data_IF_515582754578
#
_entry.id   IF_515582754578
#
_cell.length_a   1.000
_cell.length_b   1.000
_cell.length_c   1.000
_cell.angle_alpha   90.00
_cell.angle_beta   90.00
_cell.angle_gamma   90.00
#
_symmetry.space_group_name_H-M   'P 1'
#
loop_
_entity.id
_entity.type
_entity.pdbx_description
1 polymer ?
#
# COMPACT_ATOMS: atom_id res chain seq x y z
N UNK A 1 55.47 -31.13 14.71
CA UNK A 1 53.95 -31.26 14.60
C UNK A 1 53.29 -30.12 14.53
N UNK A 2 52.70 -30.22 13.23
CA UNK A 2 52.07 -29.38 12.65
C UNK A 2 50.65 -29.20 13.40
N UNK A 3 49.92 -27.91 13.74
CA UNK A 3 48.22 -28.25 14.18
C UNK A 3 47.59 -27.62 12.78
N UNK A 4 46.42 -28.65 13.25
CA UNK A 4 45.62 -28.65 11.69
C UNK A 4 44.46 -27.40 12.29
N UNK A 5 44.23 -27.17 11.30
CA UNK A 5 43.32 -25.39 11.63
C UNK A 5 41.98 -26.42 11.48
N UNK A 6 40.72 -26.33 12.43
CA UNK A 6 39.29 -26.10 12.46
C UNK A 6 38.64 -25.71 11.47
N UNK A 7 37.54 -26.64 10.54
CA UNK A 7 36.62 -25.40 9.53
C UNK A 7 35.98 -25.06 10.30
N UNK A 8 35.49 -23.64 10.01
CA UNK A 8 34.40 -23.31 9.78
C UNK A 8 33.52 -22.79 11.07
N UNK A 9 33.34 -21.89 11.28
CA UNK A 9 32.40 -20.97 12.28
C UNK A 9 31.64 -20.22 10.92
N UNK A 10 30.63 -20.41 10.62
CA UNK A 10 30.13 -19.57 9.75
C UNK A 10 30.43 -17.99 9.66
N UNK A 11 30.52 -17.25 9.36
CA UNK A 11 30.03 -15.72 9.68
C UNK A 11 28.38 -15.74 9.64
N UNK A 12 27.75 -14.93 10.91
CA UNK A 12 26.32 -14.74 10.85
C UNK A 12 26.07 -14.05 9.71
N UNK A 13 25.31 -14.78 8.62
CA UNK A 13 24.86 -14.14 7.08
C UNK A 13 23.81 -12.95 7.98
N UNK A 14 23.88 -12.18 7.61
CA UNK A 14 22.68 -11.06 8.18
C UNK A 14 21.38 -11.16 7.54
N UNK A 15 20.94 -12.21 7.32
CA UNK A 15 19.99 -12.71 6.85
C UNK A 15 18.47 -11.45 7.98
N UNK A 16 17.75 -10.83 7.48
CA UNK A 16 16.91 -9.92 8.06
C UNK A 16 16.16 -10.85 8.38
N UNK A 17 15.57 -10.77 9.93
CA UNK A 17 15.12 -11.63 10.67
C UNK A 17 13.35 -12.21 9.99
N UNK A 18 12.79 -12.95 8.95
CA UNK A 18 12.18 -12.98 8.07
C UNK A 18 10.54 -13.38 9.21
N UNK A 19 10.50 -13.40 10.63
CA UNK A 19 9.93 -14.06 11.20
C UNK A 19 9.86 -12.76 12.44
N UNK A 20 10.31 -11.74 12.91
CA UNK A 20 9.80 -10.67 13.88
C UNK A 20 9.02 -9.71 12.91
N UNK A 21 8.34 -9.28 13.56
CA UNK A 21 7.54 -7.96 13.14
C UNK A 21 7.88 -6.97 14.02
N UNK A 22 8.31 -5.46 13.70
CA UNK A 22 8.61 -4.52 14.49
C UNK A 22 7.75 -4.57 15.40
N UNK A 23 8.13 -4.46 16.83
CA UNK A 23 7.63 -4.26 18.21
C UNK A 23 7.55 -2.90 18.77
N UNK A 24 8.49 -2.17 18.10
CA UNK A 24 8.50 -0.49 18.39
C UNK A 24 8.34 0.17 16.90
N UNK A 25 8.23 1.52 16.99
CA UNK A 25 7.85 2.57 15.95
C UNK A 25 9.19 3.18 15.17
N UNK A 26 10.45 2.54 15.86
CA UNK A 26 11.81 3.28 15.31
C UNK A 26 12.07 2.69 14.05
N UNK A 27 12.35 4.18 12.98
CA UNK A 27 12.45 4.45 11.83
C UNK A 27 13.93 3.79 11.21
N UNK A 28 14.92 4.13 12.60
CA UNK A 28 15.86 2.99 12.53
C UNK A 28 16.31 1.67 12.48
N UNK A 29 15.23 1.06 11.75
CA UNK A 29 15.33 -0.34 11.86
C UNK A 29 15.19 -0.79 10.22
N UNK A 30 15.51 -2.51 10.22
CA UNK A 30 15.61 -2.86 8.67
C UNK A 30 14.16 -3.06 8.02
N UNK A 31 13.01 -2.65 8.68
CA UNK A 31 11.99 -2.26 8.47
C UNK A 31 11.75 -1.28 7.63
N UNK A 32 12.40 0.10 7.69
CA UNK A 32 12.12 1.69 7.03
C UNK A 32 13.36 1.48 6.28
N UNK A 33 12.93 2.01 5.25
CA UNK A 33 13.44 2.75 3.87
C UNK A 33 13.04 4.11 3.58
N UNK A 34 13.84 4.73 4.15
CA UNK A 34 13.86 6.24 3.89
C UNK A 34 13.26 6.43 2.40
N UNK A 35 14.04 6.15 1.60
CA UNK A 35 13.74 7.21 0.45
C UNK A 35 12.58 5.91 -0.16
N UNK A 36 11.62 6.95 -0.97
CA UNK A 36 10.74 6.57 -1.52
C UNK A 36 11.15 6.18 -3.07
N UNK A 37 11.21 4.66 -3.64
CA UNK A 37 11.41 4.25 -4.52
C UNK A 37 10.62 4.78 -5.71
N UNK A 38 11.46 4.86 -7.15
CA UNK A 38 10.09 4.93 -8.08
C UNK A 38 9.29 4.74 -8.44
N UNK A 39 7.99 5.30 -8.67
CA UNK A 39 6.60 5.19 -9.06
C UNK A 39 6.39 4.42 -10.20
N UNK A 40 6.36 3.11 -10.67
CA UNK A 40 5.11 2.79 -11.81
C UNK A 40 4.37 3.94 -12.05
N UNK A 41 4.12 4.13 -13.89
CA UNK A 41 3.26 5.09 -14.22
C UNK A 41 1.66 5.05 -13.10
N UNK A 42 1.66 3.67 -13.93
CA UNK A 42 0.21 3.13 -13.01
C UNK A 42 -0.22 3.61 -12.11
N UNK A 43 0.85 3.45 -10.66
CA UNK A 43 0.32 3.61 -9.60
C UNK A 43 0.35 4.97 -9.11
N UNK A 44 1.18 6.26 -10.41
CA UNK A 44 0.85 7.27 -10.43
C UNK A 44 -0.26 7.44 -10.16
N UNK A 45 -1.09 7.50 -11.24
CA UNK A 45 -2.21 7.73 -11.72
C UNK A 45 -2.90 7.37 -10.84
N UNK A 46 -3.34 6.09 -10.74
CA UNK A 46 -3.99 6.00 -9.31
C UNK A 46 -4.14 6.75 -7.74
N UNK A 47 -2.87 7.75 -7.70
CA UNK A 47 -3.18 8.44 -6.54
C UNK A 47 -3.41 10.28 -7.60
N UNK A 48 -2.63 10.14 -8.50
CA UNK A 48 -3.32 11.95 -9.26
C UNK A 48 -4.79 11.73 -10.09
N UNK A 49 -4.97 10.88 -10.65
CA UNK A 49 -6.43 10.83 -11.83
C UNK A 49 -7.19 10.22 -10.35
N UNK A 50 -7.16 9.49 -9.68
CA UNK A 50 -8.19 9.07 -8.60
C UNK A 50 -8.29 9.44 -7.35
N UNK A 51 -7.28 9.70 -6.65
CA UNK A 51 -7.13 10.05 -5.47
C UNK A 51 -7.01 11.86 -5.50
N UNK A 52 -7.04 11.90 -6.66
CA UNK A 52 -7.00 13.28 -7.12
C UNK A 52 -6.12 14.68 -6.17
N UNK A 53 -4.73 13.91 -6.01
CA UNK A 53 -3.54 14.26 -5.15
C UNK A 53 -2.56 15.05 -6.55
N UNK A 54 -2.42 16.24 -6.22
CA UNK A 54 -1.45 17.34 -7.16
C UNK A 54 -0.06 16.40 -7.60
N UNK A 55 0.29 16.24 -8.77
CA UNK A 55 1.20 15.58 -8.99
C UNK A 55 2.80 16.37 -8.25
N UNK A 56 2.70 17.90 -7.64
CA UNK A 56 3.61 18.32 -6.85
C UNK A 56 3.82 18.07 -5.32
N UNK A 57 2.69 17.43 -5.22
CA UNK A 57 2.25 16.61 -3.87
C UNK A 57 2.55 15.71 -3.51
N UNK A 58 2.63 14.94 -4.31
CA UNK A 58 2.24 12.96 -4.50
C UNK A 58 3.68 12.59 -3.42
N UNK A 59 5.06 13.24 -3.76
CA UNK A 59 5.23 12.44 -2.78
C UNK A 59 5.49 12.97 -1.18
N UNK A 60 5.34 14.20 -0.76
CA UNK A 60 4.95 14.73 0.34
C UNK A 60 3.68 13.85 1.22
N UNK A 61 2.57 13.95 0.18
CA UNK A 61 1.47 12.97 0.78
C UNK A 61 1.85 11.80 1.11
N UNK A 62 2.46 10.64 0.39
CA UNK A 62 3.04 9.58 0.37
C UNK A 62 3.70 9.28 1.55
N UNK A 63 4.55 10.39 1.74
CA UNK A 63 5.77 10.15 3.00
C UNK A 63 4.97 10.56 4.10
N UNK A 64 4.08 11.26 4.18
CA UNK A 64 3.24 11.75 5.54
C UNK A 64 2.23 10.70 5.71
N UNK A 65 1.14 9.57 4.91
CA UNK A 65 0.53 8.73 4.99
C UNK A 65 1.29 7.59 5.53
N UNK A 66 2.08 7.31 5.16
CA UNK A 66 3.33 5.97 5.27
C UNK A 66 3.70 6.80 6.67
N UNK A 67 4.22 7.38 7.46
CA UNK A 67 4.45 8.13 8.61
C UNK A 67 3.17 7.86 9.74
N UNK A 68 2.01 8.55 9.35
CA UNK A 68 1.09 8.05 9.55
C UNK A 68 0.69 6.60 10.14
N UNK A 69 0.51 5.72 9.28
CA UNK A 69 0.50 4.18 8.95
C UNK A 69 1.35 3.48 9.97
N UNK A 70 2.91 4.02 9.20
CA UNK A 70 3.45 3.53 10.41
C UNK A 70 3.48 3.69 11.97
N UNK A 71 3.29 5.05 11.95
CA UNK A 71 2.91 5.11 13.84
C UNK A 71 1.83 4.66 14.27
N UNK A 72 0.74 4.29 13.74
CA UNK A 72 -0.25 3.20 13.95
C UNK A 72 0.11 1.79 14.01
N UNK A 73 0.44 1.41 13.33
CA UNK A 73 1.00 -0.15 12.79
C UNK A 73 2.08 -0.21 12.48
N UNK A 74 3.20 -0.55 12.74
CA UNK A 74 4.72 -0.61 11.93
C UNK A 74 5.06 -1.92 11.53
N UNK A 75 3.82 -1.99 10.06
CA UNK A 75 4.31 -3.45 9.25
C UNK A 75 5.20 -3.00 8.62
N UNK A 76 6.04 -4.11 8.19
CA UNK A 76 7.39 -4.20 7.31
C UNK A 76 6.37 -3.82 6.10
N UNK A 77 5.39 -3.21 5.40
CA UNK A 77 5.25 -3.20 4.05
C UNK A 77 5.06 -1.63 3.91
N UNK A 78 4.46 -1.29 5.12
CA UNK A 78 4.47 0.24 5.42
C UNK A 78 5.72 0.76 5.26
N UNK A 79 7.09 0.42 5.90
CA UNK A 79 8.18 1.25 6.08
C UNK A 79 9.13 1.03 5.12
N UNK A 80 8.61 -0.47 4.32
CA UNK A 80 9.46 -0.60 3.12
C UNK A 80 8.40 0.04 2.28
N UNK A 81 7.35 0.67 1.66
CA UNK A 81 7.09 0.91 0.54
C UNK A 81 5.96 0.00 -0.01
N UNK A 82 6.01 -1.19 0.12
CA UNK A 82 5.54 -2.61 -0.39
C UNK A 82 4.12 -2.05 -1.11
N UNK A 83 3.51 -1.27 -0.54
CA UNK A 83 1.89 -1.09 -0.52
C UNK A 83 1.69 -0.10 -1.71
N UNK A 84 2.78 0.30 -2.22
CA UNK A 84 3.33 1.34 -3.72
C UNK A 84 3.34 0.41 -5.08
N UNK A 85 3.90 -0.95 -4.43
CA UNK A 85 3.75 -1.98 -5.55
C UNK A 85 2.86 -2.47 -5.93
N UNK A 86 1.58 -2.17 -6.64
CA UNK A 86 0.75 -3.04 -7.14
C UNK A 86 1.06 -4.41 -7.78
N UNK A 87 0.78 -5.45 -6.59
CA UNK A 87 1.51 -6.48 -7.25
C UNK A 87 0.52 -7.54 -7.31
N UNK A 88 -0.94 -7.56 -7.59
CA UNK A 88 -1.91 -7.98 -8.06
C UNK A 88 -1.78 -7.74 -9.53
N UNK A 89 -1.97 -6.18 -10.19
CA UNK A 89 -1.84 -6.26 -11.19
C UNK A 89 -0.64 -6.76 -12.22
N UNK A 90 0.39 -7.63 -11.80
CA UNK A 90 1.16 -8.06 -12.35
C UNK A 90 1.03 -9.20 -12.46
N UNK A 91 -0.08 -10.01 -12.26
CA UNK A 91 -0.76 -11.20 -11.77
C UNK A 91 -1.25 -11.38 -13.43
N UNK A 92 -0.91 -12.52 -14.11
CA UNK A 92 -1.80 -13.23 -15.68
C UNK A 92 -3.06 -13.10 -15.31
N UNK A 93 -3.66 -13.40 -14.24
CA UNK A 93 -4.94 -13.82 -13.48
C UNK A 93 -5.39 -11.98 -13.50
N UNK A 94 -4.86 -11.12 -13.42
CA UNK A 94 -5.29 -9.60 -12.83
C UNK A 94 -6.79 -9.27 -13.84
N UNK A 95 -6.94 -9.54 -15.21
CA UNK A 95 -7.69 -9.15 -16.13
C UNK A 95 -9.15 -9.95 -15.56
N UNK A 96 -8.78 -11.34 -15.91
CA UNK A 96 -9.93 -12.36 -15.36
C UNK A 96 -10.47 -11.86 -14.00
N UNK A 97 -9.94 -11.59 -13.21
CA UNK A 97 -10.45 -10.75 -11.54
C UNK A 97 -11.06 -9.89 -11.85
N UNK A 98 -10.72 -8.76 -12.85
CA UNK A 98 -11.22 -7.40 -13.25
C UNK A 98 -12.87 -8.00 -13.34
N UNK A 99 -12.58 -8.78 -14.64
CA UNK A 99 -14.16 -9.35 -15.23
C UNK A 99 -14.76 -9.80 -14.52
N UNK A 100 -14.28 -11.28 -13.68
CA UNK A 100 -15.70 -11.84 -12.97
C UNK A 100 -15.96 -10.73 -11.39
N UNK A 101 -15.25 -9.86 -11.38
CA UNK A 101 -15.57 -8.83 -10.11
C UNK A 101 -16.69 -7.68 -11.14
N UNK A 102 -16.76 -7.52 -12.08
CA UNK A 102 -17.52 -7.06 -13.25
C UNK A 102 -18.77 -7.70 -13.04
N UNK A 103 -19.11 -8.93 -13.11
CA UNK A 103 -19.86 -9.96 -13.27
C UNK A 103 -20.85 -10.22 -11.91
N UNK A 104 -20.14 -9.12 -10.40
CA UNK A 104 -20.92 -9.90 -9.63
C UNK A 104 -20.00 -10.26 -8.71
N UNK A 105 -19.14 -11.18 -8.93
CA UNK A 105 -18.07 -12.44 -8.14
C UNK A 105 -17.62 -11.28 -7.02
N UNK A 106 -17.41 -12.03 -5.71
CA UNK A 106 -16.18 -11.52 -4.79
C UNK A 106 -14.95 -11.78 -5.18
N UNK A 107 -13.91 -10.87 -4.74
CA UNK A 107 -12.81 -10.55 -4.45
C UNK A 107 -12.07 -10.58 -3.16
N UNK A 108 -10.80 -11.75 -2.65
CA UNK A 108 -10.91 -11.44 -1.06
C UNK A 108 -9.08 -11.31 -1.31
N UNK A 109 -8.57 -9.88 -0.98
CA UNK A 109 -7.10 -9.86 -1.20
C UNK A 109 -6.53 -10.04 0.23
N UNK A 110 -5.43 -10.82 0.54
CA UNK A 110 -4.94 -11.35 1.84
C UNK A 110 -3.48 -10.88 1.31
N UNK A 111 -3.52 -9.91 2.30
CA UNK A 111 -2.07 -8.94 2.83
C UNK A 111 -1.88 -7.50 1.89
N UNK A 112 -3.19 -7.31 1.67
CA UNK A 112 -3.15 -5.93 0.85
C UNK A 112 -2.89 -4.63 1.36
N UNK A 113 -1.96 -4.46 2.73
CA UNK A 113 -1.37 -3.62 3.15
C UNK A 113 -2.21 -2.35 3.34
N UNK A 114 -2.45 -1.21 2.52
CA UNK A 114 -3.14 -0.13 2.85
C UNK A 114 -4.10 -0.23 1.53
N UNK A 115 -4.64 -1.24 1.50
CA UNK A 115 -5.17 -2.00 -0.32
C UNK A 115 -5.54 -0.89 -0.81
N UNK A 116 -4.17 -0.94 -1.71
CA UNK A 116 -3.83 0.20 -3.09
C UNK A 116 -4.10 -0.68 -4.44
N UNK A 117 -3.65 -2.14 -3.90
CA UNK A 117 -4.24 -3.34 -4.97
C UNK A 117 -5.78 -3.12 -5.43
N UNK A 118 -6.63 -3.02 -4.11
CA UNK A 118 -7.81 -3.28 -4.17
C UNK A 118 -8.35 -2.05 -5.19
N UNK A 119 -7.93 -0.88 -4.59
CA UNK A 119 -8.02 0.47 -5.00
C UNK A 119 -7.94 -0.03 -6.72
N UNK A 120 -7.40 -0.15 -6.88
CA UNK A 120 -6.69 -0.36 -8.29
C UNK A 120 -7.28 -1.43 -9.32
N UNK A 121 -8.00 -2.41 -8.67
CA UNK A 121 -8.74 -3.37 -9.52
C UNK A 121 -10.65 -2.40 -9.14
N UNK A 122 -10.94 -1.93 -8.47
CA UNK A 122 -12.25 -1.38 -7.92
C UNK A 122 -12.01 -0.21 -9.61
N UNK A 123 -11.41 0.46 -9.71
CA UNK A 123 -11.28 1.68 -10.64
C UNK A 123 -11.06 1.12 -12.18
N UNK A 124 -10.73 -0.42 -12.55
CA UNK A 124 -10.50 -0.64 -13.60
C UNK A 124 -11.93 -1.67 -13.82
N UNK A 125 -12.48 -2.39 -12.96
CA UNK A 125 -14.06 -2.70 -12.41
C UNK A 125 -15.00 -1.48 -12.64
N UNK A 126 -14.54 -0.65 -12.33
CA UNK A 126 -16.23 0.63 -12.66
C UNK A 126 -16.39 1.23 -13.79
N UNK A 127 -14.82 1.07 -14.68
CA UNK A 127 -14.57 1.86 -15.77
C UNK A 127 -15.35 1.55 -17.00
N UNK A 128 -15.84 0.24 -17.02
CA UNK A 128 -16.82 -0.45 -18.00
C UNK A 128 -18.29 -0.30 -17.65
N UNK A 129 -18.46 -0.40 -16.20
CA UNK A 129 -20.13 0.07 -15.81
C UNK A 129 -20.58 1.99 -15.95
N UNK A 130 -21.41 1.87 -16.40
CA UNK A 130 -21.89 3.85 -16.73
C UNK A 130 -21.85 4.12 -15.39
N UNK A 131 -22.05 5.22 -15.21
CA UNK A 131 -21.73 6.22 -14.02
C UNK A 131 -22.93 5.97 -12.82
N UNK A 132 -23.00 5.15 -13.05
CA UNK A 132 -24.97 4.95 -11.89
C UNK A 132 -24.43 4.13 -10.67
N UNK A 133 -23.40 3.88 -10.61
CA UNK A 133 -22.94 2.88 -9.50
C UNK A 133 -22.08 3.88 -8.67
N UNK A 134 -22.38 5.22 -7.96
CA UNK A 134 -21.37 5.86 -6.87
C UNK A 134 -22.72 5.31 -5.71
N UNK A 135 -21.58 4.94 -5.09
CA UNK A 135 -22.04 4.25 -3.34
C UNK A 135 -22.85 2.72 -3.07
N UNK A 136 -22.45 1.66 -2.99
CA UNK A 136 -23.11 1.07 -2.00
C UNK A 136 -22.66 0.03 -1.34
N UNK A 137 -22.18 1.04 -0.31
CA UNK A 137 -22.47 0.48 1.08
C UNK A 137 -21.86 1.44 2.22
N UNK A 138 -22.76 2.88 2.82
CA UNK A 138 -22.26 3.10 3.74
C UNK A 138 -22.37 3.13 5.05
N UNK A 139 -22.41 1.70 5.00
CA UNK A 139 -22.02 0.90 6.59
C UNK A 139 -21.26 0.02 7.25
N UNK A 140 -19.73 0.21 6.17
CA UNK A 140 -19.23 -0.54 6.77
C UNK A 140 -17.74 0.46 7.52
N UNK A 141 -17.46 1.07 8.61
CA UNK A 141 -16.28 1.71 9.04
C UNK A 141 -15.11 0.71 9.31
N UNK A 142 -14.39 0.45 8.08
CA UNK A 142 -13.19 0.06 7.72
C UNK A 142 -12.07 0.56 7.49
N UNK A 143 -11.94 1.94 6.92
CA UNK A 143 -10.99 2.63 7.18
C UNK A 143 -11.33 4.08 7.86
N UNK A 144 -10.26 4.53 8.63
CA UNK A 144 -10.29 5.90 9.22
C UNK A 144 -10.30 7.12 7.90
N UNK A 145 -11.46 8.00 7.97
CA UNK A 145 -11.26 9.20 7.04
C UNK A 145 -9.95 9.94 7.21
N UNK A 146 -8.83 9.37 7.84
CA UNK A 146 -7.81 10.11 8.47
C UNK A 146 -6.90 10.05 7.22
N UNK A 147 -6.91 9.47 6.02
CA UNK A 147 -6.16 9.74 4.41
C UNK A 147 -6.98 10.72 3.49
N UNK A 148 -7.58 11.11 3.99
CA UNK A 148 -8.83 11.91 2.97
C UNK A 148 -9.40 13.39 3.75
N UNK A 149 -8.21 14.26 4.32
CA UNK A 149 -8.72 15.61 4.81
C UNK A 149 -8.93 16.73 3.30
N UNK A 150 -10.07 16.45 2.55
CA UNK A 150 -10.21 17.89 2.07
C UNK A 150 -10.72 18.61 3.15
N UNK A 151 -10.27 19.32 3.40
CA UNK A 151 -10.88 21.10 3.82
C UNK A 151 -11.95 21.46 3.07
N UNK A 152 -12.95 21.07 3.78
CA UNK A 152 -14.07 21.75 3.45
C UNK A 152 -14.42 22.95 4.28
N UNK A 153 -14.09 24.25 3.69
CA UNK A 153 -14.41 25.11 4.29
C UNK A 153 -16.02 25.59 4.28
N UNK A 154 -16.59 25.29 5.50
CA UNK A 154 -18.51 25.80 5.85
C UNK A 154 -18.54 27.05 5.49
N UNK A 155 -19.44 27.08 4.50
CA UNK A 155 -20.55 28.45 4.48
C UNK A 155 -21.19 28.10 5.17
N UNK A 156 -21.79 29.21 5.87
CA UNK A 156 -23.40 29.32 6.77
C UNK A 156 -24.52 29.69 5.96
N UNK A 157 -25.57 28.85 5.83
CA UNK A 157 -27.13 29.14 5.31
C UNK A 157 -27.53 30.75 5.82
N UNK A 158 -27.85 31.26 5.16
CA UNK A 158 -29.20 32.94 4.67
C UNK A 158 -29.47 33.22 6.86
#
# INVERSE_FOLDING_TARGET
MAEVPNPTNPTPTESLPAHRLPTDKDTNSPFWTEKLPPLEEHTKKLFIEYAKIPKDKLQEHLEEARKKAWNDCPYPCIGLWLFLKLQLRNNKEFDEAVQRTQQGEKLLDFGCAIGQDLRSLVRLSMSSLSSSLLFLSPSLPLFPPMLYSSSATSHPPI
#
